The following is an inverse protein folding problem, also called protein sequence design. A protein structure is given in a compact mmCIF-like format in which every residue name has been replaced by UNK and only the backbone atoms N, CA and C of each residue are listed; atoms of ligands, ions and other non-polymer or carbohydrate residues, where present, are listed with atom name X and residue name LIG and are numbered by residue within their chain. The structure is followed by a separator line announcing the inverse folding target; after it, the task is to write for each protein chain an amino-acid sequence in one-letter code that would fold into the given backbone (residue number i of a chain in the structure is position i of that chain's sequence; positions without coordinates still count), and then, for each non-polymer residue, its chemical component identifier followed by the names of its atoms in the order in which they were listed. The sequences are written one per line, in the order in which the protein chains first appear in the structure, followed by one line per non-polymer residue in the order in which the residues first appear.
data_IF_407866358955
#
_entry.id   IF_407866358955
#
_cell.length_a   1.000
_cell.length_b   1.000
_cell.length_c   1.000
_cell.angle_alpha   90.00
_cell.angle_beta   90.00
_cell.angle_gamma   90.00
#
_symmetry.space_group_name_H-M   'P 1'
#
loop_
_entity.id
_entity.type
_entity.pdbx_description
1 polymer ?
#
# COMPACT_ATOMS: atom_id res chain seq x y z
N UNK A 1 -15.91 -11.24 -45.68
CA UNK A 1 -16.86 -10.49 -44.87
C UNK A 1 -17.84 -11.97 -44.13
N UNK A 2 -16.77 -12.11 -42.64
CA UNK A 2 -18.02 -13.47 -41.92
C UNK A 2 -18.97 -12.63 -41.24
N UNK A 3 -20.34 -12.94 -40.89
CA UNK A 3 -21.08 -12.43 -40.31
C UNK A 3 -21.22 -13.48 -38.56
N UNK A 4 -20.78 -12.72 -37.77
CA UNK A 4 -20.71 -13.30 -36.38
C UNK A 4 -22.62 -13.60 -36.13
N UNK A 5 -23.08 -14.26 -36.14
CA UNK A 5 -24.74 -14.77 -35.26
C UNK A 5 -24.25 -14.18 -34.30
N UNK A 6 -24.95 -13.40 -33.62
CA UNK A 6 -25.84 -12.82 -32.34
C UNK A 6 -26.87 -13.96 -31.96
N UNK A 7 -26.10 -14.81 -31.02
CA UNK A 7 -26.80 -16.04 -29.59
C UNK A 7 -28.19 -15.32 -29.73
N UNK A 8 -29.47 -15.41 -29.98
CA UNK A 8 -30.44 -14.88 -28.80
C UNK A 8 -30.78 -15.62 -27.39
N UNK A 9 -30.37 -14.59 -26.98
CA UNK A 9 -30.51 -14.91 -25.16
C UNK A 9 -32.16 -15.43 -25.52
N UNK A 10 -32.67 -16.88 -24.50
CA UNK A 10 -33.82 -16.99 -24.28
C UNK A 10 -34.34 -16.68 -23.33
N UNK A 11 -35.75 -16.33 -22.75
CA UNK A 11 -36.25 -15.62 -21.84
C UNK A 11 -35.64 -16.75 -20.75
N UNK A 12 -35.61 -18.14 -20.36
CA UNK A 12 -34.91 -18.54 -19.28
C UNK A 12 -33.83 -18.32 -19.00
N UNK A 13 -32.57 -18.18 -19.99
CA UNK A 13 -31.73 -18.02 -19.33
C UNK A 13 -31.78 -16.65 -18.84
N UNK A 14 -32.50 -15.63 -19.24
CA UNK A 14 -32.53 -14.60 -18.94
C UNK A 14 -32.86 -14.26 -16.76
N UNK A 15 -34.08 -15.00 -17.48
CA UNK A 15 -34.49 -15.38 -15.95
C UNK A 15 -34.04 -16.13 -14.66
N UNK A 16 -32.72 -17.32 -15.15
CA UNK A 16 -32.01 -17.61 -14.59
C UNK A 16 -31.04 -16.84 -14.05
N UNK A 17 -30.50 -16.07 -14.76
CA UNK A 17 -29.47 -14.95 -14.21
C UNK A 17 -30.01 -13.86 -13.30
N UNK A 18 -31.25 -13.75 -13.95
CA UNK A 18 -32.36 -12.87 -12.80
C UNK A 18 -32.51 -13.39 -11.60
N UNK A 19 -32.66 -14.27 -11.54
CA UNK A 19 -33.08 -15.24 -10.04
C UNK A 19 -31.75 -15.60 -9.24
N UNK A 20 -30.69 -15.81 -9.78
CA UNK A 20 -28.99 -15.74 -9.23
C UNK A 20 -29.08 -14.21 -9.05
N UNK A 21 -29.13 -13.21 -9.81
CA UNK A 21 -28.87 -12.20 -9.14
C UNK A 21 -29.62 -11.14 -8.25
N UNK A 22 -31.01 -11.69 -8.00
CA UNK A 22 -31.58 -10.93 -7.15
C UNK A 22 -31.46 -12.43 -5.75
N UNK A 23 -30.90 -13.87 -5.88
CA UNK A 23 -30.42 -14.61 -4.40
C UNK A 23 -28.90 -13.94 -4.73
N UNK A 24 -28.46 -13.17 -4.81
CA UNK A 24 -27.02 -12.74 -4.49
C UNK A 24 -27.35 -11.48 -3.84
N UNK A 25 -28.37 -10.73 -4.41
CA UNK A 25 -29.08 -9.01 -3.64
C UNK A 25 -29.83 -9.15 -2.28
N UNK A 26 -30.41 -10.54 -2.25
CA UNK A 26 -31.41 -10.59 -1.01
C UNK A 26 -30.32 -10.51 0.29
N UNK A 27 -28.74 -11.47 0.13
CA UNK A 27 -28.15 -11.58 1.02
C UNK A 27 -27.32 -10.56 1.02
N UNK A 28 -26.54 -9.58 0.42
CA UNK A 28 -25.86 -7.87 0.32
C UNK A 28 -26.61 -7.38 1.21
N UNK A 29 -27.78 -7.30 1.83
CA UNK A 29 -28.84 -6.66 2.35
C UNK A 29 -28.60 -6.82 4.18
N UNK A 30 -27.77 -7.80 4.24
CA UNK A 30 -26.98 -7.42 5.98
C UNK A 30 -26.10 -8.94 6.02
N UNK A 31 -25.30 -8.94 5.09
CA UNK A 31 -24.39 -9.91 4.95
C UNK A 31 -22.75 -9.41 5.12
N UNK A 32 -22.42 -9.91 6.27
CA UNK A 32 -21.05 -10.48 6.88
C UNK A 32 -20.90 -11.18 5.59
N UNK A 33 -19.33 -10.81 5.32
CA UNK A 33 -18.81 -11.30 4.08
C UNK A 33 -18.37 -13.30 5.05
N UNK A 34 -18.90 -13.72 3.67
CA UNK A 34 -19.03 -15.02 4.19
C UNK A 34 -17.91 -15.47 3.63
N UNK A 35 -17.50 -16.71 4.92
CA UNK A 35 -15.93 -17.36 4.75
C UNK A 35 -15.87 -18.03 3.54
N UNK A 36 -15.12 -17.69 3.16
CA UNK A 36 -14.03 -18.19 1.45
C UNK A 36 -12.87 -19.10 2.40
N UNK A 37 -12.86 -20.28 1.77
CA UNK A 37 -11.91 -21.00 1.62
C UNK A 37 -10.70 -21.22 0.75
N UNK A 38 -10.67 -19.91 0.81
CA UNK A 38 -9.65 -19.61 -0.66
C UNK A 38 -8.31 -19.70 0.00
N UNK A 39 -7.11 -20.89 -0.07
CA UNK A 39 -5.92 -20.63 -0.19
C UNK A 39 -5.17 -18.79 -0.20
N UNK A 40 -4.77 -18.43 0.66
CA UNK A 40 -4.12 -16.76 0.83
C UNK A 40 -2.46 -17.58 0.30
N UNK A 41 -2.09 -16.34 -0.62
CA UNK A 41 -0.58 -16.30 -0.93
C UNK A 41 -0.09 -15.17 -1.29
N UNK A 42 1.35 -14.60 -0.32
CA UNK A 42 1.55 -13.10 -0.91
C UNK A 42 1.88 -12.83 -2.19
N UNK A 43 2.09 -11.79 -2.31
CA UNK A 43 2.55 -11.35 -3.70
C UNK A 43 3.41 -11.95 -4.69
N UNK A 44 4.62 -12.55 -4.04
CA UNK A 44 5.66 -13.04 -4.77
C UNK A 44 5.28 -14.43 -4.28
N UNK A 45 4.40 -15.15 -3.78
CA UNK A 45 3.84 -16.40 -3.93
C UNK A 45 4.80 -17.49 -2.79
N UNK A 46 5.61 -16.61 -2.44
CA UNK A 46 6.75 -17.44 -1.63
C UNK A 46 5.82 -17.71 0.26
N UNK A 47 5.07 -17.14 0.01
CA UNK A 47 4.20 -17.40 1.03
C UNK A 47 3.03 -18.00 1.36
N UNK A 48 2.70 -18.68 1.44
CA UNK A 48 0.93 -19.44 1.46
C UNK A 48 0.17 -20.26 2.47
N UNK A 49 -0.67 -19.87 3.02
CA UNK A 49 -1.81 -21.10 3.80
C UNK A 49 -3.53 -21.03 3.33
N UNK A 50 -3.53 -21.41 4.25
CA UNK A 50 -5.15 -21.74 4.06
C UNK A 50 -5.81 -21.53 5.35
N UNK A 51 -6.30 -20.35 5.83
CA UNK A 51 -7.47 -19.76 6.50
C UNK A 51 -8.56 -20.45 7.07
N UNK A 52 -8.70 -20.73 8.18
CA UNK A 52 -10.22 -21.39 8.75
C UNK A 52 -10.83 -20.76 7.84
N UNK A 53 -11.03 -19.34 7.64
CA UNK A 53 -12.06 -18.11 7.19
C UNK A 53 -11.48 -17.06 6.53
N UNK A 54 -11.87 -16.77 5.63
CA UNK A 54 -11.56 -14.99 5.04
C UNK A 54 -12.81 -14.52 5.02
N UNK A 55 -12.64 -13.12 5.50
CA UNK A 55 -13.28 -12.11 5.40
C UNK A 55 -13.28 -11.16 4.72
N UNK A 56 -13.87 -10.20 3.55
CA UNK A 56 -13.97 -8.95 3.39
C UNK A 56 -14.22 -7.92 3.60
N UNK A 57 -14.04 -7.31 4.56
CA UNK A 57 -14.66 -6.04 5.28
C UNK A 57 -14.62 -4.85 4.75
N UNK A 58 -16.15 -3.97 4.72
CA UNK A 58 -16.18 -2.93 3.70
C UNK A 58 -16.21 -1.38 5.07
N UNK A 59 -16.71 -1.63 6.23
CA UNK A 59 -17.08 -1.32 6.96
C UNK A 59 -16.63 -1.80 8.20
N UNK A 60 -16.29 -0.64 9.24
CA UNK A 60 -15.71 -0.65 10.47
C UNK A 60 -17.05 -1.80 11.81
N UNK A 61 -18.03 -1.69 11.72
CA UNK A 61 -18.96 -2.22 12.49
C UNK A 61 -19.18 -3.55 11.55
N UNK A 62 -19.00 -4.24 10.88
CA UNK A 62 -18.79 -5.61 10.43
C UNK A 62 -17.33 -6.05 10.81
N UNK A 63 -16.12 -5.11 11.01
CA UNK A 63 -15.20 -5.59 11.72
C UNK A 63 -15.45 -5.56 13.29
N UNK A 64 -16.35 -5.13 13.73
CA UNK A 64 -16.15 -4.83 15.28
C UNK A 64 -17.58 -6.17 15.58
N UNK A 65 -18.58 -6.81 14.58
CA UNK A 65 -19.34 -7.59 14.56
C UNK A 65 -18.41 -9.32 14.85
N UNK A 66 -17.65 -8.91 13.45
CA UNK A 66 -16.74 -10.40 13.25
C UNK A 66 -15.89 -10.60 14.07
N UNK A 67 -15.35 -9.66 14.56
CA UNK A 67 -14.39 -9.95 15.97
C UNK A 67 -14.62 -10.20 17.38
N UNK A 68 -16.05 -10.31 17.75
CA UNK A 68 -16.62 -10.37 18.61
C UNK A 68 -17.57 -11.57 18.61
N UNK A 69 -17.82 -12.66 17.45
CA UNK A 69 -18.36 -13.31 17.33
C UNK A 69 -17.95 -14.63 16.95
N UNK A 70 -16.15 -14.29 16.43
CA UNK A 70 -15.23 -15.37 15.53
C UNK A 70 -14.12 -15.69 17.06
N UNK A 71 -14.71 -17.22 17.19
CA UNK A 71 -13.16 -17.57 17.77
C UNK A 71 -12.13 -17.59 17.08
N UNK A 72 -10.78 -17.88 18.07
CA UNK A 72 -9.60 -18.21 17.73
C UNK A 72 -8.90 -16.91 17.23
N UNK A 73 -7.39 -16.82 16.66
CA UNK A 73 -6.77 -16.48 15.74
C UNK A 73 -7.47 -15.20 15.07
N UNK A 74 -7.46 -13.87 14.69
CA UNK A 74 -7.70 -12.91 13.30
C UNK A 74 -6.49 -12.46 13.05
N UNK A 75 -5.89 -12.41 11.78
CA UNK A 75 -5.09 -12.00 11.24
C UNK A 75 -5.54 -10.91 10.09
N UNK A 76 -5.77 -9.68 10.83
CA UNK A 76 -5.37 -8.56 9.27
C UNK A 76 -4.22 -9.05 8.32
N UNK A 77 -5.06 -8.42 7.03
CA UNK A 77 -4.07 -8.21 5.83
C UNK A 77 -4.36 -6.96 4.66
N UNK A 78 -3.31 -6.35 4.45
CA UNK A 78 -3.45 -5.42 3.28
C UNK A 78 -3.31 -6.60 1.91
N UNK A 79 -2.15 -5.41 1.27
CA UNK A 79 -1.66 -5.84 -0.17
C UNK A 79 -0.62 -7.52 -0.38
N UNK A 80 -0.29 -7.64 1.07
CA UNK A 80 0.30 -9.33 1.17
C UNK A 80 1.68 -8.70 0.74
N UNK A 81 2.79 -7.78 0.52
CA UNK A 81 3.88 -7.29 0.02
C UNK A 81 4.80 -7.58 1.39
N UNK A 82 4.85 -7.92 2.67
CA UNK A 82 5.94 -8.96 3.22
C UNK A 82 6.45 -10.06 2.85
N UNK A 83 7.67 -10.41 2.60
CA UNK A 83 8.72 -11.34 2.33
C UNK A 83 8.97 -12.23 3.80
N UNK A 84 8.42 -11.66 5.06
CA UNK A 84 8.60 -12.47 6.40
C UNK A 84 6.42 -13.16 6.57
N UNK A 85 6.75 -14.45 7.39
CA UNK A 85 5.67 -14.80 7.74
C UNK A 85 4.91 -14.12 8.64
N UNK A 86 4.39 -12.94 8.34
CA UNK A 86 3.79 -11.93 9.56
C UNK A 86 2.49 -12.08 9.47
N UNK A 87 1.76 -12.80 8.20
CA UNK A 87 0.25 -13.38 7.36
C UNK A 87 -0.15 -14.37 8.39
N UNK A 88 0.67 -15.56 7.71
CA UNK A 88 -0.03 -16.83 7.92
C UNK A 88 -0.33 -17.12 9.43
N UNK A 89 -1.35 -17.96 9.51
CA UNK A 89 -2.58 -18.19 10.63
C UNK A 89 -2.96 -19.81 10.76
N UNK A 90 -3.26 -20.13 11.53
CA UNK A 90 -4.07 -20.77 12.08
C UNK A 90 -5.33 -20.67 11.87
N UNK A 91 -5.94 -19.66 12.23
CA UNK A 91 -7.27 -18.62 12.10
C UNK A 91 -7.51 -18.52 11.11
N UNK A 92 -8.16 -16.76 11.46
CA UNK A 92 -9.10 -16.38 10.27
C UNK A 92 -8.04 -14.93 9.84
N UNK A 93 -8.20 -15.17 8.25
CA UNK A 93 -7.90 -13.66 7.62
C UNK A 93 -9.07 -12.76 7.13
N UNK A 94 -8.75 -11.52 7.71
CA UNK A 94 -9.35 -10.33 7.64
C UNK A 94 -8.87 -9.49 6.55
N UNK A 95 -9.23 -8.93 5.03
CA UNK A 95 -8.71 -8.11 4.74
C UNK A 95 -9.57 -6.85 4.48
N UNK A 96 -8.61 -5.77 4.40
CA UNK A 96 -9.13 -4.43 4.68
C UNK A 96 -9.20 -3.50 3.20
N UNK A 97 -8.78 -3.61 2.42
CA UNK A 97 -8.73 -3.22 0.83
C UNK A 97 -9.76 -2.30 1.08
N UNK A 98 -11.32 -2.86 1.09
CA UNK A 98 -12.27 -1.72 0.59
C UNK A 98 -12.53 -0.76 1.83
N UNK A 99 -11.63 -0.68 3.09
CA UNK A 99 -11.51 0.61 4.02
C UNK A 99 -10.80 1.50 3.31
N UNK A 100 -10.52 2.04 2.64
CA UNK A 100 -9.84 2.96 1.74
C UNK A 100 -10.29 4.58 1.30
N UNK A 101 -9.32 4.98 0.85
CA UNK A 101 -9.49 6.32 0.31
C UNK A 101 -9.14 7.75 1.38
N UNK A 102 -9.47 8.87 0.73
CA UNK A 102 -8.99 10.01 1.86
C UNK A 102 -10.71 9.89 2.74
N UNK A 103 -10.56 9.78 3.65
CA UNK A 103 -11.56 10.25 4.95
C UNK A 103 -12.09 11.62 5.55
N UNK A 104 -10.71 12.47 5.47
CA UNK A 104 -10.42 13.71 5.82
C UNK A 104 -9.14 14.30 5.55
N UNK A 105 -9.73 15.29 5.99
CA UNK A 105 -8.37 16.10 5.38
C UNK A 105 -8.49 18.01 5.87
N UNK A 106 -6.88 18.39 6.54
CA UNK A 106 -6.99 19.47 6.64
C UNK A 106 -5.52 20.41 6.28
N UNK A 107 -5.83 20.97 5.50
CA UNK A 107 -5.07 22.06 4.96
C UNK A 107 -3.95 23.30 5.65
N UNK A 108 -4.72 23.63 6.83
CA UNK A 108 -3.85 23.87 7.38
C UNK A 108 -3.06 23.68 8.72
N UNK A 109 -3.35 22.62 8.81
CA UNK A 109 -2.50 21.62 9.58
C UNK A 109 -1.72 20.10 8.59
N UNK A 110 -1.81 20.60 7.38
CA UNK A 110 -1.41 19.97 6.18
C UNK A 110 -1.55 17.98 6.95
N UNK A 111 -2.65 17.85 7.41
CA UNK A 111 -3.21 16.77 7.57
C UNK A 111 -3.88 15.65 6.56
N UNK A 112 -3.89 14.70 6.74
CA UNK A 112 -4.80 13.74 6.34
C UNK A 112 -5.36 12.50 6.68
N UNK A 113 -6.37 11.60 6.46
CA UNK A 113 -6.69 10.54 7.13
C UNK A 113 -7.32 9.49 6.36
N UNK A 114 -6.24 8.54 6.31
CA UNK A 114 -6.42 7.50 5.16
C UNK A 114 -7.72 6.20 5.98
N UNK A 115 -8.17 5.85 5.24
CA UNK A 115 -8.92 4.27 5.07
C UNK A 115 -7.33 3.55 5.45
N UNK A 116 -7.79 2.04 5.98
CA UNK A 116 -6.12 1.41 5.90
C UNK A 116 -5.82 0.82 4.98
N UNK A 117 -6.73 0.35 4.22
CA UNK A 117 -6.56 -0.56 3.16
C UNK A 117 -6.25 0.42 1.63
N UNK A 118 -6.45 1.77 1.89
CA UNK A 118 -5.65 2.89 0.82
C UNK A 118 -4.49 1.99 0.28
N UNK A 119 -4.20 1.72 -0.75
CA UNK A 119 -2.51 1.47 -1.70
C UNK A 119 -1.86 2.63 -1.66
N UNK A 120 -1.15 2.85 -1.57
CA UNK A 120 -0.02 3.95 -1.64
C UNK A 120 0.02 4.57 -2.85
N UNK A 121 0.39 4.14 -3.79
CA UNK A 121 0.16 4.55 -5.30
C UNK A 121 -1.12 5.20 -6.16
N UNK A 122 -2.62 4.69 -5.09
CA UNK A 122 -3.75 4.93 -5.16
C UNK A 122 -3.98 6.52 -4.61
N UNK A 123 -3.25 7.26 -3.89
CA UNK A 123 -3.46 8.58 -3.35
C UNK A 123 -2.57 9.66 -3.21
N UNK A 124 -1.85 9.54 -4.45
CA UNK A 124 -0.60 10.43 -5.09
C UNK A 124 -1.78 11.59 -5.64
N UNK A 125 -2.80 11.09 -6.92
CA UNK A 125 -3.63 12.27 -7.51
C UNK A 125 -4.53 12.85 -6.21
N UNK A 126 -5.18 11.79 -5.98
CA UNK A 126 -5.81 12.65 -4.57
C UNK A 126 -5.78 13.24 -3.61
N UNK A 127 -4.64 13.19 -3.47
CA UNK A 127 -3.77 14.17 -2.31
C UNK A 127 -3.33 15.19 -3.23
N UNK A 128 -3.07 15.19 -4.48
CA UNK A 128 -2.60 16.28 -5.23
C UNK A 128 -3.71 17.25 -5.48
N UNK A 129 -4.70 16.33 -6.10
CA UNK A 129 -6.34 17.29 -5.78
C UNK A 129 -6.46 18.06 -4.61
N UNK A 130 -6.17 18.12 -3.70
CA UNK A 130 -6.43 18.43 -2.19
C UNK A 130 -5.77 19.85 -1.65
N UNK A 131 -4.39 19.59 -2.71
CA UNK A 131 -3.19 20.88 -2.40
C UNK A 131 -2.37 19.93 -1.15
N UNK A 132 -2.05 18.18 -1.22
CA UNK A 132 -1.50 17.64 -0.38
C UNK A 132 -0.67 16.44 -0.78
N UNK A 133 0.78 16.16 -0.52
CA UNK A 133 1.26 15.10 -0.64
C UNK A 133 2.78 14.78 0.22
N UNK A 134 2.05 13.55 0.57
CA UNK A 134 3.25 12.58 1.22
C UNK A 134 4.69 12.90 1.67
N UNK A 135 5.36 13.01 2.61
CA UNK A 135 6.20 13.57 2.65
C UNK A 135 7.52 12.63 2.55
N UNK A 136 7.15 11.08 2.20
CA UNK A 136 7.94 10.27 1.54
C UNK A 136 7.13 9.30 1.00
N UNK A 137 7.71 8.46 0.14
CA UNK A 137 6.79 7.19 -0.25
C UNK A 137 8.26 6.03 -0.67
N UNK A 138 7.97 4.96 -0.49
CA UNK A 138 8.68 3.83 -0.76
C UNK A 138 8.55 3.39 -1.84
N UNK A 139 9.72 2.49 -2.80
CA UNK A 139 10.08 2.56 -4.47
C UNK A 139 8.65 1.73 -4.95
N UNK A 140 8.40 1.04 -3.76
CA UNK A 140 6.94 0.10 -3.86
C UNK A 140 5.66 0.90 -3.17
N UNK A 141 5.08 0.99 -4.39
CA UNK A 141 3.51 1.91 -3.51
C UNK A 141 2.63 0.92 -3.58
N UNK A 142 2.54 -0.61 -3.85
CA UNK A 142 1.08 -1.46 -3.87
C UNK A 142 0.73 -1.73 -2.68
N UNK A 143 1.36 -0.94 -1.63
CA UNK A 143 1.51 -1.40 -0.18
C UNK A 143 0.20 -0.54 0.54
N UNK A 144 -0.77 -1.38 1.12
CA UNK A 144 -1.87 -0.53 1.85
C UNK A 144 -1.18 0.34 3.08
N UNK A 145 -1.92 1.66 3.19
CA UNK A 145 -1.19 2.37 4.44
C UNK A 145 -0.91 1.48 5.56
N UNK A 146 -1.86 0.68 5.86
CA UNK A 146 -1.50 0.04 7.28
C UNK A 146 -0.68 -0.94 7.03
N UNK A 147 -0.55 -2.11 6.12
CA UNK A 147 0.86 -2.78 5.91
C UNK A 147 1.79 -1.93 5.80
N UNK A 148 1.70 -1.00 5.18
CA UNK A 148 3.62 -0.28 5.10
C UNK A 148 3.64 0.36 6.59
N UNK A 149 3.03 1.24 7.55
CA UNK A 149 3.32 1.52 8.39
C UNK A 149 3.21 0.66 9.29
N UNK A 150 2.64 -0.64 9.84
CA UNK A 150 2.72 -1.57 10.55
C UNK A 150 4.09 -2.23 10.53
N UNK A 151 4.60 -2.66 9.79
CA UNK A 151 5.88 -2.65 9.28
C UNK A 151 7.33 -2.06 8.75
N UNK A 152 7.06 -0.67 9.11
CA UNK A 152 8.08 0.18 9.43
C UNK A 152 8.88 0.77 7.79
N UNK A 153 7.71 0.38 6.79
CA UNK A 153 8.36 0.98 5.68
C UNK A 153 8.61 2.40 5.35
N UNK A 154 10.09 2.06 4.91
CA UNK A 154 10.14 3.89 4.30
C UNK A 154 10.99 3.80 2.82
N UNK A 155 11.01 4.87 2.39
CA UNK A 155 11.97 5.50 1.38
C UNK A 155 13.34 5.43 1.33
N UNK A 156 13.95 6.14 0.78
CA UNK A 156 15.15 7.13 0.40
C UNK A 156 15.17 8.47 1.05
N UNK A 157 16.60 8.54 0.91
CA UNK A 157 16.79 10.15 1.65
C UNK A 157 16.67 10.28 2.86
N UNK A 158 18.13 10.50 3.21
CA UNK A 158 18.47 10.74 4.69
C UNK A 158 17.67 11.50 5.65
N UNK A 159 16.85 12.70 5.01
CA UNK A 159 16.40 13.28 5.82
C UNK A 159 14.93 12.99 6.06
N UNK A 160 14.31 11.94 5.57
CA UNK A 160 12.86 11.10 5.55
C UNK A 160 13.25 10.59 6.77
N UNK A 161 11.96 10.31 7.38
CA UNK A 161 11.36 8.78 8.54
C UNK A 161 11.14 7.96 7.68
N UNK A 162 10.43 6.65 8.39
CA UNK A 162 9.49 5.90 7.88
C UNK A 162 8.12 6.56 7.11
N UNK A 163 7.63 5.82 6.92
CA UNK A 163 6.03 6.21 7.10
C UNK A 163 5.03 6.29 8.12
N UNK A 164 5.54 5.29 9.22
CA UNK A 164 4.99 5.27 10.79
C UNK A 164 5.75 6.20 11.41
N UNK A 165 6.73 6.51 11.25
CA UNK A 165 7.25 8.24 11.65
C UNK A 165 6.47 9.60 11.48
N UNK A 166 5.27 9.40 10.58
CA UNK A 166 4.38 10.58 9.99
C UNK A 166 3.28 10.38 10.45
N UNK A 167 2.58 9.19 11.05
CA UNK A 167 1.45 9.24 11.52
C UNK A 167 1.03 9.91 12.47
N UNK A 168 0.44 10.68 12.89
CA UNK A 168 -0.42 11.73 13.82
C UNK A 168 -1.62 11.25 14.86
N UNK A 169 -2.04 10.39 14.29
CA UNK A 169 -2.95 9.32 14.44
C UNK A 169 -3.38 8.09 14.01
N UNK A 170 -4.35 7.39 14.48
CA UNK A 170 -5.14 6.29 14.07
C UNK A 170 -5.95 5.52 14.81
N UNK A 171 -6.68 4.70 14.26
CA UNK A 171 -8.50 4.43 14.82
C UNK A 171 -7.51 2.50 14.70
N UNK A 172 -8.12 2.13 15.84
CA UNK A 172 -7.56 0.88 15.97
C UNK A 172 -8.88 0.41 16.91
N UNK A 173 -8.98 -1.12 16.35
CA UNK A 173 -10.48 -2.14 16.86
C UNK A 173 -9.58 -2.75 17.59
N UNK A 174 -9.93 -3.51 18.49
CA UNK A 174 -9.26 -4.37 19.38
C UNK A 174 -9.81 -6.04 19.08
N UNK A 175 -8.99 -6.83 19.95
CA UNK A 175 -9.75 -7.76 19.71
C UNK A 175 -11.49 -8.42 20.70
N UNK A 176 -11.10 -7.18 21.32
CA UNK A 176 -12.62 -7.79 21.92
C UNK A 176 -13.65 -6.60 21.44
N UNK A 177 -13.38 -5.71 19.73
CA UNK A 177 -14.25 -5.12 19.16
C UNK A 177 -14.52 -3.45 20.09
N UNK A 178 -13.68 -3.01 20.83
CA UNK A 178 -13.63 -1.53 20.84
C UNK A 178 -12.55 -0.63 20.34
N UNK A 179 -13.22 0.11 19.80
CA UNK A 179 -12.93 1.29 19.18
C UNK A 179 -12.17 2.35 19.91
N UNK A 180 -10.69 2.56 18.94
CA UNK A 180 -9.82 3.04 19.92
C UNK A 180 -9.09 4.23 19.06
N UNK A 181 -9.52 5.37 19.35
CA UNK A 181 -8.50 6.56 18.52
C UNK A 181 -7.20 6.89 19.46
N UNK A 182 -5.92 6.56 18.92
CA UNK A 182 -5.26 6.81 19.23
C UNK A 182 -4.29 8.05 18.75
N UNK A 183 -3.65 8.71 19.34
CA UNK A 183 -2.58 9.79 19.32
C UNK A 183 -1.58 10.13 20.02
N UNK A 184 -0.62 11.21 19.94
CA UNK A 184 0.19 11.70 21.06
C UNK A 184 -0.01 11.97 22.77
N UNK A 185 -1.84 11.79 23.05
CA UNK A 185 -1.76 12.36 24.36
C UNK A 185 -1.44 10.58 25.37
N UNK A 186 -1.55 9.83 24.11
CA UNK A 186 -0.82 8.55 25.11
C UNK A 186 0.44 8.36 24.27
N UNK A 187 1.31 8.79 24.47
CA UNK A 187 3.06 8.39 23.96
C UNK A 187 3.40 7.09 24.08
N UNK A 188 2.98 5.83 24.79
CA UNK A 188 3.16 4.75 24.84
C UNK A 188 2.79 4.09 24.29
N UNK A 189 1.44 4.30 24.29
CA UNK A 189 0.32 3.24 23.40
C UNK A 189 0.42 3.96 21.77
N UNK A 190 0.62 5.06 21.53
CA UNK A 190 0.75 5.55 20.37
C UNK A 190 2.25 5.17 19.79
N UNK A 191 3.18 5.10 20.35
CA UNK A 191 4.83 4.75 20.00
C UNK A 191 4.59 3.12 19.50
N UNK A 192 3.85 2.64 20.14
CA UNK A 192 3.60 1.06 20.43
C UNK A 192 2.44 0.86 18.80
N UNK A 193 1.42 1.62 18.49
CA UNK A 193 0.39 1.40 17.85
C UNK A 193 0.96 1.39 16.03
N UNK A 194 2.05 2.71 15.95
CA UNK A 194 2.47 3.12 15.13
C UNK A 194 3.23 1.97 13.89
N UNK A 195 4.17 1.21 15.30
CA UNK A 195 4.32 -0.14 13.96
C UNK A 195 3.85 -1.37 14.79
N UNK A 196 2.98 -2.05 14.65
CA UNK A 196 2.02 -3.00 15.39
C UNK A 196 2.01 -3.88 15.06
N UNK A 197 2.39 -4.55 13.54
CA UNK A 197 2.53 -5.82 12.92
C UNK A 197 1.13 -6.34 13.16
N UNK A 198 0.04 -5.77 13.73
CA UNK A 198 -1.36 -6.15 13.36
C UNK A 198 -1.39 -7.15 15.13
N UNK A 199 -0.77 -6.67 16.08
CA UNK A 199 -1.11 -7.22 17.57
C UNK A 199 -1.55 -6.86 18.43
N UNK A 200 -1.93 -5.48 18.71
CA UNK A 200 -2.45 -4.72 19.19
C UNK A 200 -4.22 -5.15 19.15
N UNK A 201 -4.32 -4.89 17.66
CA UNK A 201 -5.54 -5.30 16.90
C UNK A 201 -5.46 -4.78 15.11
N UNK A 202 -6.86 -4.39 14.82
CA UNK A 202 -7.09 -4.22 13.38
C UNK A 202 -6.73 -2.30 12.93
N UNK A 203 -6.21 -1.74 12.56
CA UNK A 203 -5.87 -0.85 12.76
C UNK A 203 -7.00 -0.63 11.07
N UNK A 204 -7.96 0.96 11.03
CA UNK A 204 -8.71 0.82 9.96
C UNK A 204 -8.91 2.18 9.59
N UNK A 205 -8.18 3.16 10.50
CA UNK A 205 -8.03 4.18 9.85
C UNK A 205 -6.43 5.20 10.40
N UNK A 206 -5.64 6.02 8.87
CA UNK A 206 -4.32 6.22 9.66
C UNK A 206 -4.51 7.83 9.35
N UNK A 207 -4.24 8.43 10.25
CA UNK A 207 -4.04 10.07 10.10
C UNK A 207 -2.82 10.55 9.78
N UNK A 208 -1.97 10.96 8.83
CA UNK A 208 -0.70 11.17 8.54
C UNK A 208 -0.31 12.69 8.40
N UNK A 209 0.71 13.13 8.97
CA UNK A 209 1.46 14.49 8.38
C UNK A 209 1.88 14.10 7.15
N UNK A 210 1.29 15.46 6.13
CA UNK A 210 1.65 15.59 4.61
C UNK A 210 2.58 16.58 4.48
N UNK A 211 2.44 17.25 3.60
CA UNK A 211 3.17 18.58 2.92
C UNK A 211 2.78 18.96 2.17
N UNK A 212 2.30 20.42 1.21
CA UNK A 212 1.86 20.86 0.12
C UNK A 212 2.72 19.59 -1.22
N UNK A 213 1.51 19.62 -1.94
CA UNK A 213 1.48 19.06 -3.28
C UNK A 213 3.12 19.71 -3.98
N UNK A 214 3.41 18.83 -4.76
CA UNK A 214 5.51 19.13 -5.27
C UNK A 214 5.16 18.42 -6.14
N UNK A 215 5.98 18.44 -6.82
CA UNK A 215 6.37 17.86 -8.06
C UNK A 215 7.68 17.14 -8.24
N UNK A 216 8.27 15.81 -9.01
CA UNK A 216 9.56 15.36 -8.81
C UNK A 216 10.02 15.26 -9.99
N UNK A 217 11.25 15.40 -10.14
CA UNK A 217 12.31 15.01 -11.37
C UNK A 217 13.27 14.43 -10.94
N UNK A 218 13.28 13.01 -11.93
CA UNK A 218 13.81 11.69 -11.73
C UNK A 218 14.50 11.99 -12.66
N UNK A 219 15.83 11.10 -12.06
CA UNK A 219 17.40 10.74 -13.63
C UNK A 219 17.72 10.01 -12.75
N UNK A 220 17.99 9.28 -14.27
CA UNK A 220 18.54 7.25 -14.36
C UNK A 220 19.86 7.54 -15.14
N UNK A 221 21.07 7.03 -14.50
CA UNK A 221 22.20 7.09 -15.47
C UNK A 221 22.88 5.93 -15.07
N UNK A 222 23.35 5.32 -15.69
CA UNK A 222 24.63 3.99 -15.42
C UNK A 222 25.81 4.50 -15.10
N UNK A 223 26.61 3.70 -14.39
CA UNK A 223 28.44 4.83 -14.00
C UNK A 223 29.24 3.58 -13.77
N UNK A 224 30.38 3.15 -13.66
CA UNK A 224 30.95 2.49 -12.63
C UNK A 224 30.60 2.63 -11.13
N UNK A 225 30.85 1.31 -10.67
CA UNK A 225 30.54 0.95 -9.55
C UNK A 225 31.27 1.73 -8.43
N UNK A 226 32.51 1.37 -8.64
CA UNK A 226 33.64 2.49 -7.73
C UNK A 226 33.77 3.90 -7.96
N UNK A 227 33.28 4.37 -8.36
CA UNK A 227 33.11 6.16 -9.13
C UNK A 227 31.92 6.49 -8.58
N UNK A 228 30.47 5.90 -8.40
CA UNK A 228 29.62 6.00 -7.60
C UNK A 228 29.97 5.67 -6.32
N UNK A 229 30.55 4.51 -5.81
CA UNK A 229 30.89 4.75 -4.03
C UNK A 229 31.54 5.97 -3.65
N UNK A 230 32.33 5.83 -4.43
CA UNK A 230 33.74 7.25 -4.14
C UNK A 230 32.76 8.32 -4.09
N UNK A 231 31.80 8.80 -4.62
CA UNK A 231 31.04 10.08 -5.38
C UNK A 231 29.73 9.47 -3.92
N UNK A 232 29.83 8.78 -3.46
CA UNK A 232 28.29 8.55 -2.46
C UNK A 232 27.47 9.48 -1.42
N UNK A 233 28.51 9.88 -0.63
CA UNK A 233 28.28 11.06 0.13
C UNK A 233 27.91 12.37 -0.27
N UNK A 234 28.56 12.61 -1.48
CA UNK A 234 28.42 13.69 -2.22
C UNK A 234 27.19 13.93 -2.91
N UNK A 235 26.72 12.86 -3.09
CA UNK A 235 25.58 12.55 -4.18
C UNK A 235 24.27 12.87 -3.19
N UNK A 236 23.89 11.73 -1.92
CA UNK A 236 23.46 11.84 -0.95
C UNK A 236 23.11 13.20 0.11
N UNK A 237 24.02 14.22 0.56
CA UNK A 237 23.94 15.32 0.65
C UNK A 237 23.58 16.34 -0.69
N UNK A 238 23.51 16.01 -1.49
CA UNK A 238 23.21 17.26 -2.98
C UNK A 238 21.99 16.55 -3.31
N UNK A 239 21.30 15.67 -3.50
CA UNK A 239 20.12 15.14 -3.90
C UNK A 239 18.51 14.97 -2.42
N UNK A 240 17.19 15.04 -3.03
CA UNK A 240 16.60 14.38 -2.34
C UNK A 240 16.15 13.02 -2.20
N UNK A 241 16.90 12.10 -3.06
CA UNK A 241 16.58 10.78 -3.21
C UNK A 241 18.04 10.69 -4.12
N UNK A 242 18.61 9.69 -3.36
CA UNK A 242 19.40 8.64 -4.08
C UNK A 242 19.87 7.22 -3.73
N UNK A 243 19.69 6.93 -5.07
CA UNK A 243 19.78 5.32 -5.23
C UNK A 243 21.00 4.80 -5.88
N UNK A 244 21.63 3.65 -5.67
CA UNK A 244 22.64 2.65 -6.44
C UNK A 244 22.10 1.28 -6.76
N UNK A 245 22.14 0.83 -8.17
CA UNK A 245 21.74 -0.33 -8.23
C UNK A 245 22.56 -1.27 -8.38
N UNK A 246 23.70 -2.37 -7.83
CA UNK A 246 24.67 -2.88 -9.14
C UNK A 246 24.34 -3.64 -9.97
N UNK A 247 25.15 -3.56 -10.98
CA UNK A 247 24.24 -4.79 -12.15
C UNK A 247 24.86 -6.23 -11.77
N UNK A 248 24.43 -6.99 -11.55
CA UNK A 248 24.71 -8.51 -11.54
C UNK A 248 25.97 -8.35 -12.81
N UNK A 249 27.01 -9.58 -12.05
CA UNK A 249 28.19 -9.62 -12.88
C UNK A 249 28.66 -8.59 -13.77
N UNK A 250 28.90 -7.46 -13.43
CA UNK A 250 29.03 -6.40 -13.92
C UNK A 250 29.80 -5.22 -12.95
N UNK A 251 30.87 -4.30 -13.32
CA UNK A 251 31.52 -3.43 -12.73
C UNK A 251 30.70 -2.01 -12.54
N UNK A 252 29.56 -2.24 -12.98
CA UNK A 252 28.25 -0.79 -13.33
C UNK A 252 27.21 -0.77 -12.22
N UNK A 253 26.70 0.02 -11.69
CA UNK A 253 25.33 0.46 -10.98
C UNK A 253 24.82 1.48 -11.74
N UNK A 254 23.51 0.91 -12.21
CA UNK A 254 22.22 1.85 -12.33
C UNK A 254 22.23 2.87 -10.76
N UNK A 255 22.77 3.84 -11.40
CA UNK A 255 22.41 5.21 -10.13
C UNK A 255 20.81 5.98 -10.48
N UNK A 256 20.04 6.64 -9.63
CA UNK A 256 18.89 7.17 -9.58
C UNK A 256 19.08 8.12 -8.35
N UNK A 257 19.03 9.43 -8.75
CA UNK A 257 17.74 10.77 -7.90
C UNK A 257 16.89 10.78 -8.39
N UNK A 258 16.41 11.93 -7.43
CA UNK A 258 15.23 12.34 -7.63
C UNK A 258 15.17 13.24 -6.67
N UNK A 259 14.78 14.81 -6.78
CA UNK A 259 14.77 15.70 -6.35
C UNK A 259 12.98 16.83 -6.87
N UNK A 260 12.95 17.75 -6.04
CA UNK A 260 11.75 18.54 -5.95
C UNK A 260 11.79 19.62 -7.45
N UNK A 261 10.96 20.07 -8.42
CA UNK A 261 11.02 20.64 -9.48
C UNK A 261 9.69 21.32 -9.43
N UNK A 262 9.67 22.50 -9.99
CA UNK A 262 8.60 23.47 -10.44
C UNK A 262 8.70 23.23 -11.96
N UNK A 263 8.99 22.84 -13.11
CA UNK A 263 9.21 21.64 -14.35
C UNK A 263 7.67 21.98 -14.72
N UNK A 264 6.98 21.82 -15.62
CA UNK A 264 5.72 21.20 -15.94
C UNK A 264 6.14 19.71 -16.32
N UNK A 265 4.72 18.90 -15.61
CA UNK A 265 4.68 17.50 -15.83
C UNK A 265 5.24 17.19 -17.18
N UNK A 266 6.33 16.54 -17.71
CA UNK A 266 6.45 16.44 -18.75
C UNK A 266 6.69 15.13 -19.25
N UNK A 267 7.35 14.90 -20.54
CA UNK A 267 7.03 13.52 -20.93
C UNK A 267 8.63 12.87 -20.02
N UNK A 268 9.04 11.48 -20.25
CA UNK A 268 10.29 11.25 -19.96
C UNK A 268 11.10 11.49 -20.81
N UNK A 269 12.03 12.31 -20.83
CA UNK A 269 13.20 12.29 -21.50
C UNK A 269 14.13 11.17 -21.26
N UNK A 270 14.67 10.52 -22.27
CA UNK A 270 15.54 9.54 -22.24
C UNK A 270 16.50 10.42 -22.89
N UNK A 271 17.51 10.66 -22.55
CA UNK A 271 19.02 11.53 -23.28
C UNK A 271 19.28 10.46 -23.82
N UNK A 272 19.61 11.07 -25.53
CA UNK A 272 19.97 10.33 -26.43
C UNK A 272 21.04 9.48 -26.76
N UNK A 273 22.41 9.72 -25.07
CA UNK A 273 23.41 9.63 -24.96
C UNK A 273 23.80 8.34 -24.07
N UNK A 274 22.59 7.70 -23.35
CA UNK A 274 22.50 6.80 -22.70
C UNK A 274 23.08 5.49 -22.74
N UNK A 275 23.87 5.52 -21.86
CA UNK A 275 24.50 3.79 -22.21
C UNK A 275 23.67 2.40 -22.22
N UNK A 276 23.30 1.93 -23.12
CA UNK A 276 22.50 0.98 -23.00
C UNK A 276 22.66 -0.47 -22.32
N UNK A 277 22.35 -1.26 -21.85
CA UNK A 277 22.61 -2.86 -21.60
C UNK A 277 23.60 -3.42 -22.51
N UNK A 278 23.08 -2.74 -23.99
CA UNK A 278 23.71 -3.98 -24.84
C UNK A 278 25.40 -2.91 -24.66
N UNK A 279 25.60 -2.33 -24.63
CA UNK A 279 26.78 -1.57 -24.41
C UNK A 279 27.70 -1.93 -23.48
N UNK A 280 26.94 -2.75 -22.59
CA UNK A 280 28.27 -3.28 -20.97
C UNK A 280 28.54 -4.79 -21.30
N UNK A 281 29.38 -4.86 -21.77
CA UNK A 281 30.13 -6.27 -22.21
C UNK A 281 30.07 -7.15 -21.05
N UNK A 282 29.66 -8.20 -21.27
CA UNK A 282 29.63 -8.90 -20.77
C UNK A 282 31.52 -9.35 -20.13
N UNK A 283 32.05 -9.45 -18.71
CA UNK A 283 33.78 -9.93 -18.74
C UNK A 283 33.54 -10.83 -19.04
#
# INVERSE_FOLDING_TARGET
MKNKKLEHLTRRSFLASSLRAALFGAAAAKGIAVAQQTPWRNWSGGLSFQPQGRYDVAEEEQLVDLLKRTAGAIRPVGSGHSFSPLVPTEGHLVVIDQLNGILDYDNDTMQATFGAGSRLGDLGEPLYNIGQGMMNLPDIDRQTVAGATATGTHGTGIRFKSLSGYITGLRLITPTGEVLDIDNSNEDLFNAARVNVGSLGIVTQIRMQNRRAYKLKKREWTAPTDDLLTEFDEHVANHRHFEIFPLVYSDYSLALSIDETDEPIGQTIIPAEETTLADLRPL
#
